data_IF_824930111070
#
_entry.id   IF_824930111070
#
_cell.length_a   1.000
_cell.length_b   1.000
_cell.length_c   1.000
_cell.angle_alpha   90.00
_cell.angle_beta   90.00
_cell.angle_gamma   90.00
#
_symmetry.space_group_name_H-M   'P 1'
#
loop_
_entity.id
_entity.type
_entity.pdbx_description
1 polymer ?
#
# COMPACT_ATOMS: atom_id res chain seq x y z
N UNK A 1 -18.85 -37.54 33.86
CA UNK A 1 -20.05 -36.18 33.84
C UNK A 1 -19.70 -35.62 32.35
N UNK A 2 -21.16 -35.86 31.94
CA UNK A 2 -21.04 -35.28 30.08
C UNK A 2 -21.58 -34.11 30.49
N UNK A 3 -21.41 -33.27 29.41
CA UNK A 3 -21.69 -31.78 29.17
C UNK A 3 -22.16 -31.53 27.65
N UNK A 4 -23.60 -32.06 27.24
CA UNK A 4 -24.06 -31.80 26.36
C UNK A 4 -23.86 -30.36 25.56
N UNK A 5 -23.35 -30.13 23.96
CA UNK A 5 -23.21 -28.85 23.43
C UNK A 5 -24.57 -29.21 22.45
N UNK A 6 -25.15 -28.31 22.63
CA UNK A 6 -26.88 -28.08 22.10
C UNK A 6 -26.32 -27.23 20.62
N UNK A 7 -26.57 -27.69 19.76
CA UNK A 7 -26.30 -27.09 18.25
C UNK A 7 -27.46 -26.28 18.51
N UNK A 8 -27.60 -24.90 17.63
CA UNK A 8 -28.76 -24.00 17.49
C UNK A 8 -28.50 -24.04 16.13
N UNK A 9 -29.51 -24.62 14.91
CA UNK A 9 -29.40 -24.84 13.67
C UNK A 9 -30.54 -23.40 13.40
N UNK A 10 -30.42 -22.35 13.03
CA UNK A 10 -31.23 -21.19 12.40
C UNK A 10 -30.93 -21.56 10.75
N UNK A 11 -32.23 -21.99 10.32
CA UNK A 11 -32.27 -22.11 8.48
C UNK A 11 -33.48 -20.66 8.62
N UNK A 12 -33.04 -19.64 8.16
CA UNK A 12 -34.11 -18.51 7.00
C UNK A 12 -33.74 -18.37 6.17
N UNK A 13 -34.21 -18.47 5.27
CA UNK A 13 -34.78 -18.63 3.49
C UNK A 13 -35.47 -17.36 3.43
N UNK A 14 -34.86 -16.57 2.82
CA UNK A 14 -35.71 -15.52 1.48
C UNK A 14 -35.50 -15.64 0.55
N UNK A 15 -36.10 -15.93 -0.64
CA UNK A 15 -36.04 -15.64 -1.95
C UNK A 15 -36.62 -14.53 -2.29
N UNK A 16 -36.05 -13.39 -3.30
CA UNK A 16 -37.33 -12.55 -3.99
C UNK A 16 -36.22 -12.28 -4.85
N UNK A 17 -37.02 -12.56 -5.98
CA UNK A 17 -37.04 -11.82 -7.32
C UNK A 17 -37.47 -10.31 -7.67
N UNK A 18 -36.28 -10.08 -8.40
CA UNK A 18 -37.08 -9.04 -9.45
C UNK A 18 -36.26 -9.06 -10.26
N UNK A 19 -36.40 -9.05 -11.86
CA UNK A 19 -36.04 -8.74 -12.85
C UNK A 19 -36.90 -7.13 -13.27
N UNK A 20 -35.94 -6.53 -13.74
CA UNK A 20 -36.32 -5.09 -14.38
C UNK A 20 -35.46 -4.90 -15.27
N UNK A 21 -35.48 -5.00 -16.64
CA UNK A 21 -35.83 -4.28 -18.36
C UNK A 21 -34.82 -2.87 -17.70
N UNK A 22 -34.18 -3.12 -18.37
CA UNK A 22 -33.20 -1.19 -19.03
C UNK A 22 -33.54 -1.63 -20.90
N UNK A 23 -34.55 -0.98 -21.04
CA UNK A 23 -34.64 -0.62 -22.94
C UNK A 23 -33.44 -0.52 -23.00
N UNK A 24 -32.91 -0.57 -24.49
CA UNK A 24 -32.00 -0.12 -25.37
C UNK A 24 -32.81 1.14 -25.56
N UNK A 25 -32.27 2.27 -25.68
CA UNK A 25 -32.55 3.62 -26.70
C UNK A 25 -31.33 3.48 -27.75
N UNK A 26 -31.64 3.06 -28.84
CA UNK A 26 -30.31 3.33 -30.12
C UNK A 26 -31.44 4.43 -30.63
N UNK A 27 -30.42 5.74 -30.83
CA UNK A 27 -30.79 6.85 -31.77
C UNK A 27 -29.84 6.52 -32.81
N UNK A 28 -30.71 6.86 -34.04
CA UNK A 28 -30.39 6.47 -35.40
C UNK A 28 -29.81 8.04 -35.79
N UNK A 29 -28.22 8.42 -35.62
CA UNK A 29 -27.91 9.43 -36.25
C UNK A 29 -27.78 9.68 -37.67
N UNK A 30 -28.64 10.07 -38.23
CA UNK A 30 -29.30 10.57 -39.82
C UNK A 30 -27.65 11.00 -40.55
N UNK A 31 -26.99 10.65 -41.59
CA UNK A 31 -25.66 10.96 -42.50
C UNK A 31 -26.12 11.93 -42.89
N UNK A 32 -25.91 13.50 -42.95
CA UNK A 32 -26.38 14.39 -43.94
C UNK A 32 -25.08 14.76 -44.92
N UNK A 33 -25.40 14.44 -46.35
CA UNK A 33 -24.51 14.92 -47.35
C UNK A 33 -23.68 15.83 -47.34
N UNK A 34 -22.58 16.86 -46.55
CA UNK A 34 -22.02 17.35 -46.98
C UNK A 34 -21.42 17.67 -48.21
N UNK A 35 -21.77 18.58 -49.22
CA UNK A 35 -21.29 18.95 -50.18
C UNK A 35 -19.95 20.00 -49.99
N UNK A 36 -18.84 19.37 -50.88
CA UNK A 36 -17.61 19.58 -50.59
C UNK A 36 -17.37 20.74 -51.83
N UNK A 37 -17.47 22.26 -50.98
CA UNK A 37 -17.22 23.62 -51.44
C UNK A 37 -15.70 23.47 -51.73
N UNK A 38 -15.25 23.32 -52.59
CA UNK A 38 -13.67 23.67 -52.64
C UNK A 38 -13.80 25.55 -52.43
N UNK A 39 -13.24 25.81 -51.32
CA UNK A 39 -12.57 27.42 -51.25
C UNK A 39 -11.32 27.44 -51.55
N UNK A 40 -10.58 27.58 -52.74
CA UNK A 40 -9.41 27.99 -52.60
C UNK A 40 -8.73 29.28 -52.02
N UNK A 41 -8.61 29.05 -50.70
CA UNK A 41 -8.21 29.91 -50.09
C UNK A 41 -6.27 30.59 -50.18
N UNK A 42 -6.40 31.52 -50.72
CA UNK A 42 -5.17 32.13 -51.84
C UNK A 42 -4.55 32.02 -49.99
N UNK A 43 -3.61 31.65 -49.28
CA UNK A 43 -2.43 31.56 -48.01
C UNK A 43 -1.59 32.96 -47.89
N UNK A 44 -2.29 34.40 -47.21
CA UNK A 44 -1.17 35.33 -47.36
C UNK A 44 0.01 34.60 -46.75
N UNK A 45 1.60 34.99 -46.61
CA UNK A 45 2.49 33.95 -45.95
C UNK A 45 2.52 35.62 -44.61
N UNK A 46 1.90 34.57 -43.54
CA UNK A 46 2.13 35.73 -42.13
C UNK A 46 3.94 35.50 -41.80
N UNK A 47 4.33 36.72 -41.57
CA UNK A 47 5.42 36.50 -40.99
C UNK A 47 5.62 35.76 -40.13
N UNK A 48 7.23 34.90 -40.15
CA UNK A 48 7.31 34.13 -38.88
C UNK A 48 7.72 34.99 -37.64
N UNK A 49 7.14 34.04 -36.36
CA UNK A 49 8.04 35.74 -35.47
C UNK A 49 9.15 34.61 -34.92
N UNK A 50 10.29 36.07 -34.14
CA UNK A 50 11.19 35.95 -34.43
C UNK A 50 11.25 34.51 -33.25
N UNK A 51 12.40 33.62 -32.76
CA UNK A 51 12.25 32.66 -32.07
C UNK A 51 12.28 33.33 -30.35
N UNK A 52 11.59 32.58 -29.94
CA UNK A 52 11.26 33.42 -28.53
C UNK A 52 12.50 32.05 -28.16
N UNK A 53 13.65 32.71 -27.35
CA UNK A 53 14.60 31.91 -26.14
C UNK A 53 13.43 31.68 -25.17
N UNK A 54 13.21 30.05 -25.05
CA UNK A 54 12.64 29.71 -23.56
C UNK A 54 13.89 29.38 -22.84
N UNK A 55 13.72 29.96 -21.39
CA UNK A 55 14.56 29.99 -20.77
C UNK A 55 14.48 28.23 -20.16
N UNK A 56 15.95 28.13 -20.56
CA UNK A 56 16.79 26.45 -20.46
C UNK A 56 16.23 27.00 -18.45
N UNK A 57 15.75 25.57 -18.17
CA UNK A 57 15.24 25.79 -16.31
C UNK A 57 16.33 24.60 -16.01
N UNK A 58 17.56 24.80 -15.42
CA UNK A 58 18.33 24.27 -14.84
C UNK A 58 17.59 23.12 -13.63
N UNK A 59 17.61 22.06 -13.78
CA UNK A 59 17.35 21.01 -12.99
C UNK A 59 18.19 21.42 -11.68
N UNK A 60 17.16 22.13 -10.66
CA UNK A 60 17.72 21.37 -9.08
C UNK A 60 18.40 20.92 -8.80
N UNK A 61 19.70 20.24 -8.50
CA UNK A 61 19.89 18.85 -8.03
C UNK A 61 18.90 18.04 -6.64
N UNK A 62 18.13 17.30 -6.79
CA UNK A 62 17.43 16.53 -6.02
C UNK A 62 18.79 16.00 -5.08
N UNK A 63 18.19 16.75 -3.38
CA UNK A 63 19.22 16.55 -2.64
C UNK A 63 19.41 14.64 -2.27
N UNK A 64 20.51 13.97 -2.24
CA UNK A 64 20.90 12.79 -2.04
C UNK A 64 20.51 12.54 -0.83
N UNK A 65 19.54 11.19 -0.15
CA UNK A 65 19.12 10.98 1.07
C UNK A 65 20.58 10.90 1.75
N UNK A 66 20.84 11.61 2.82
CA UNK A 66 21.53 10.68 3.84
C UNK A 66 21.27 9.52 4.39
N UNK A 67 21.96 8.44 4.43
CA UNK A 67 21.59 7.24 4.85
C UNK A 67 21.55 7.57 6.83
N UNK A 68 20.24 7.17 6.99
CA UNK A 68 19.95 6.74 8.01
C UNK A 68 20.85 5.44 9.38
N UNK A 69 21.43 6.16 10.27
CA UNK A 69 21.94 5.05 11.42
C UNK A 69 20.90 4.36 11.61
N UNK A 70 21.09 2.73 11.26
CA UNK A 70 20.71 1.51 11.71
C UNK A 70 20.83 1.79 13.14
N UNK A 71 19.93 1.43 13.41
CA UNK A 71 19.18 1.11 14.85
C UNK A 71 18.52 0.23 15.56
N UNK A 72 17.68 -0.53 14.18
CA UNK A 72 16.70 -1.56 14.46
C UNK A 72 17.77 -2.85 14.88
N UNK A 73 16.43 -3.40 16.31
CA UNK A 73 17.27 -4.36 17.26
C UNK A 73 17.62 -5.42 16.63
N UNK A 74 18.37 -6.31 17.02
CA UNK A 74 18.97 -7.52 16.67
C UNK A 74 17.32 -8.21 16.10
N UNK A 75 17.29 -8.73 14.58
CA UNK A 75 16.85 -9.59 13.85
C UNK A 75 16.82 -11.34 14.13
N UNK A 76 16.16 -11.90 15.57
CA UNK A 76 16.15 -13.18 16.02
C UNK A 76 15.96 -13.81 14.63
N UNK A 77 14.69 -13.50 13.66
CA UNK A 77 14.35 -14.48 12.27
C UNK A 77 13.98 -13.33 11.34
N UNK A 78 14.71 -13.65 10.38
CA UNK A 78 14.91 -12.61 9.09
C UNK A 78 14.00 -13.15 7.93
N UNK A 79 12.53 -12.39 8.09
CA UNK A 79 11.60 -12.91 7.02
C UNK A 79 12.68 -12.63 5.14
N UNK A 80 12.47 -14.12 4.41
CA UNK A 80 12.63 -13.78 3.29
C UNK A 80 11.73 -13.09 2.24
N UNK A 81 11.79 -12.36 0.97
CA UNK A 81 11.05 -11.33 0.40
C UNK A 81 9.92 -12.28 -0.48
N UNK A 82 9.95 -13.69 -0.33
CA UNK A 82 9.36 -14.94 -0.25
C UNK A 82 7.80 -14.86 0.82
N UNK A 83 8.11 -14.53 1.88
CA UNK A 83 7.22 -14.73 2.78
C UNK A 83 6.49 -13.36 3.59
N UNK A 84 7.19 -12.08 3.10
CA UNK A 84 7.04 -10.91 4.20
C UNK A 84 7.69 -9.98 2.79
N UNK A 85 6.85 -8.95 2.82
CA UNK A 85 7.72 -7.69 1.59
C UNK A 85 6.77 -6.39 2.34
N UNK A 86 7.43 -5.17 3.17
CA UNK A 86 7.45 -4.30 3.22
C UNK A 86 7.41 -3.44 2.44
N UNK A 87 5.96 -2.69 1.72
CA UNK A 87 6.11 -1.54 0.54
C UNK A 87 6.59 0.02 1.20
N UNK A 88 5.74 0.09 2.16
CA UNK A 88 5.97 1.29 2.91
C UNK A 88 6.13 1.19 4.49
N UNK A 89 6.87 2.05 4.86
CA UNK A 89 8.47 2.42 4.12
C UNK A 89 8.93 2.09 4.20
N UNK A 90 9.95 2.86 2.97
CA UNK A 90 11.12 2.17 3.09
C UNK A 90 12.71 2.63 3.56
N UNK A 91 13.60 2.46 2.87
CA UNK A 91 14.66 2.45 3.89
C UNK A 91 15.12 3.88 3.48
N UNK A 92 15.61 4.57 5.15
CA UNK A 92 16.07 5.91 4.85
C UNK A 92 15.08 6.82 4.97
N UNK A 93 13.44 6.49 4.52
CA UNK A 93 11.87 7.06 4.81
C UNK A 93 12.26 8.47 5.98
N UNK A 94 11.61 9.52 5.58
CA UNK A 94 11.33 10.24 6.90
C UNK A 94 9.78 10.03 7.09
N UNK A 95 9.81 9.47 8.75
CA UNK A 95 8.52 9.03 9.03
C UNK A 95 7.64 10.44 10.01
N UNK A 96 6.89 10.90 9.46
CA UNK A 96 5.97 11.75 10.65
C UNK A 96 4.84 11.15 11.70
N UNK A 97 4.34 11.28 12.54
CA UNK A 97 2.76 10.68 12.98
C UNK A 97 2.03 11.17 12.37
N UNK A 98 1.01 10.37 11.93
CA UNK A 98 1.03 8.67 12.14
C UNK A 98 1.79 8.35 10.99
N UNK A 99 2.77 7.00 11.34
CA UNK A 99 3.41 6.62 10.16
C UNK A 99 2.78 5.55 9.61
N UNK A 100 2.81 5.75 8.05
CA UNK A 100 2.02 4.75 7.17
C UNK A 100 2.58 3.49 7.20
N UNK A 101 2.38 2.23 7.13
CA UNK A 101 3.07 1.22 7.25
C UNK A 101 2.34 0.18 6.21
N UNK A 102 2.55 -0.50 5.45
CA UNK A 102 1.75 -1.68 4.07
C UNK A 102 3.14 -2.04 3.75
N UNK A 103 2.12 -3.26 3.65
CA UNK A 103 2.75 -4.46 2.84
C UNK A 103 2.24 -5.48 2.47
N UNK A 104 2.92 -7.16 2.71
CA UNK A 104 2.33 -8.39 2.07
C UNK A 104 2.86 -9.30 2.97
N UNK A 105 2.02 -10.36 3.14
CA UNK A 105 2.71 -11.63 3.99
C UNK A 105 1.64 -12.52 4.07
N UNK A 106 2.11 -13.48 3.73
CA UNK A 106 1.56 -14.89 4.02
C UNK A 106 0.66 -15.06 4.67
N UNK A 107 -0.47 -15.67 4.72
CA UNK A 107 -1.83 -15.99 5.21
C UNK A 107 -2.02 -16.10 6.64
N UNK A 108 -1.00 -17.71 7.15
CA UNK A 108 -0.79 -17.93 8.29
C UNK A 108 -0.09 -16.84 9.68
N UNK A 109 -0.11 -16.01 9.57
CA UNK A 109 1.04 -15.08 10.35
C UNK A 109 -0.66 -14.16 10.50
N UNK A 110 -1.47 -14.46 9.38
CA UNK A 110 -2.88 -13.25 10.08
C UNK A 110 -4.03 -14.76 11.07
N UNK A 111 -3.55 -15.89 11.12
CA UNK A 111 -4.99 -16.66 11.41
C UNK A 111 -5.25 -16.09 12.91
N UNK A 112 -4.37 -15.81 13.80
CA UNK A 112 -4.48 -15.43 15.44
C UNK A 112 -4.39 -14.58 15.79
N UNK A 113 -3.10 -13.26 15.91
CA UNK A 113 -2.85 -11.85 15.89
C UNK A 113 -2.60 -11.00 14.98
N UNK A 114 -2.46 -11.80 13.88
CA UNK A 114 -2.34 -10.67 12.75
C UNK A 114 -0.49 -9.89 12.57
N UNK A 115 -0.32 -9.77 11.39
CA UNK A 115 1.21 -8.93 11.38
C UNK A 115 1.32 -8.03 12.36
N UNK A 116 2.26 -7.94 13.30
CA UNK A 116 2.79 -7.20 14.30
C UNK A 116 3.39 -5.68 13.38
N UNK A 117 3.31 -4.47 13.74
CA UNK A 117 4.01 -3.58 13.61
C UNK A 117 4.97 -2.98 14.36
N UNK A 118 5.98 -2.61 14.99
CA UNK A 118 6.55 -2.18 15.95
C UNK A 118 7.57 -1.01 15.63
N UNK A 119 7.69 0.37 15.66
CA UNK A 119 8.27 1.36 15.58
C UNK A 119 9.23 1.40 16.61
N UNK A 120 10.58 1.77 17.13
CA UNK A 120 11.30 1.76 17.86
C UNK A 120 12.22 2.84 17.41
N UNK A 121 12.89 3.79 18.53
CA UNK A 121 13.58 5.41 18.80
C UNK A 121 14.90 4.50 18.58
N UNK A 122 15.78 5.59 18.31
CA UNK A 122 17.30 5.28 18.66
C UNK A 122 18.27 4.81 19.53
N UNK A 123 17.14 4.34 20.27
CA UNK A 123 18.04 3.79 21.92
C UNK A 123 17.28 2.63 21.61
N UNK A 124 16.59 1.76 20.79
CA UNK A 124 15.91 0.30 20.31
C UNK A 124 14.83 -0.09 21.43
N UNK A 125 14.13 1.48 21.88
CA UNK A 125 13.07 1.20 22.84
C UNK A 125 11.50 1.12 21.63
N UNK A 126 10.49 0.67 21.96
CA UNK A 126 9.62 0.59 20.77
C UNK A 126 8.95 1.61 21.61
N UNK A 127 8.17 2.79 20.70
CA UNK A 127 7.60 4.01 20.50
C UNK A 127 6.48 3.82 20.45
N UNK A 128 6.18 2.39 19.47
CA UNK A 128 4.39 2.45 19.32
C UNK A 128 4.57 0.88 18.84
N UNK A 129 4.02 -0.16 19.22
CA UNK A 129 2.95 -1.29 18.70
C UNK A 129 1.70 -1.72 18.30
N UNK A 130 1.32 -2.16 17.22
CA UNK A 130 -0.10 -2.49 16.44
C UNK A 130 0.18 -4.14 16.10
N UNK A 131 -1.41 -4.67 16.64
CA UNK A 131 -1.65 -6.00 15.33
C UNK A 131 -2.30 -5.21 14.34
N UNK A 132 -1.83 -5.60 13.09
CA UNK A 132 -2.53 -5.51 11.83
C UNK A 132 -2.92 -6.56 11.29
N UNK A 133 -4.48 -6.36 11.05
CA UNK A 133 -5.22 -7.51 10.53
C UNK A 133 -4.77 -7.61 8.99
N UNK A 134 -5.27 -8.90 7.81
CA UNK A 134 -5.32 -8.72 6.84
C UNK A 134 -6.35 -8.06 6.01
N UNK A 135 -5.84 -7.23 4.93
CA UNK A 135 -6.92 -6.67 4.41
C UNK A 135 -7.30 -7.62 2.82
N UNK A 136 -8.58 -7.31 2.33
CA UNK A 136 -8.81 -7.85 0.80
C UNK A 136 -7.96 -7.55 -0.01
N UNK A 137 -7.39 -9.02 -0.30
CA UNK A 137 -6.64 -8.68 -1.40
C UNK A 137 -7.12 -7.69 -3.20
N UNK A 138 -8.51 -8.04 -3.03
CA UNK A 138 -8.97 -7.20 -4.16
C UNK A 138 -8.43 -6.15 -5.31
N UNK A 139 -8.20 -6.28 -5.80
CA UNK A 139 -7.86 -5.42 -6.92
C UNK A 139 -6.16 -5.13 -6.51
N UNK A 140 -5.26 -5.58 -5.91
CA UNK A 140 -4.22 -5.15 -5.62
C UNK A 140 -3.12 -6.91 -6.14
N UNK A 141 -2.14 -6.31 -6.83
CA UNK A 141 -0.98 -7.14 -7.14
C UNK A 141 -0.36 -7.35 -6.41
N UNK A 142 -0.06 -8.38 -5.78
CA UNK A 142 1.50 -8.67 -4.81
C UNK A 142 2.61 -8.95 -5.69
N UNK A 143 3.45 -8.64 -4.95
CA UNK A 143 4.81 -8.16 -5.40
C UNK A 143 5.51 -9.60 -6.16
N UNK A 144 6.43 -9.49 -7.21
CA UNK A 144 6.35 -10.74 -7.97
C UNK A 144 7.37 -11.70 -7.02
N UNK A 145 8.67 -11.46 -6.32
CA UNK A 145 9.14 -11.88 -5.06
C UNK A 145 8.26 -12.86 -4.07
N UNK A 146 7.10 -12.65 -3.78
CA UNK A 146 6.57 -13.55 -2.97
C UNK A 146 5.86 -14.46 -3.30
N UNK A 147 5.91 -15.58 -2.45
CA UNK A 147 4.93 -17.03 -2.83
C UNK A 147 3.60 -16.86 -2.56
N UNK A 148 2.96 -16.44 -3.67
CA UNK A 148 1.37 -16.05 -3.82
C UNK A 148 0.82 -17.42 -3.68
N UNK A 149 -0.01 -17.78 -2.09
CA UNK A 149 -1.05 -18.83 -1.96
C UNK A 149 -2.21 -18.54 -1.78
N UNK A 150 -3.03 -18.95 -1.54
CA UNK A 150 -4.66 -18.90 -1.17
C UNK A 150 -4.52 -17.80 0.20
N UNK A 151 -3.67 -17.65 0.98
CA UNK A 151 -3.52 -16.97 2.22
C UNK A 151 -3.08 -15.81 2.10
N UNK A 152 -2.17 -15.27 0.88
CA UNK A 152 -1.35 -14.29 1.07
C UNK A 152 -2.46 -13.33 0.96
N UNK A 153 -1.99 -12.10 1.92
CA UNK A 153 -2.91 -10.49 2.24
C UNK A 153 -1.80 -9.65 2.11
N UNK A 154 -2.66 -8.86 1.95
CA UNK A 154 -2.11 -7.27 2.06
C UNK A 154 -2.24 -6.61 3.29
N UNK A 155 -1.80 -5.79 4.24
CA UNK A 155 -1.30 -5.42 5.00
C UNK A 155 -1.63 -3.71 5.03
N UNK A 156 -2.18 -2.68 6.48
CA UNK A 156 -1.90 -1.63 6.04
C UNK A 156 -2.71 -0.83 7.76
N UNK A 157 -1.58 0.10 8.02
CA UNK A 157 -1.95 0.53 9.08
C UNK A 157 -1.50 2.02 9.46
N UNK A 158 -1.85 2.98 9.96
CA UNK A 158 -1.58 4.20 10.13
C UNK A 158 -1.19 4.23 11.69
N UNK A 159 0.42 4.31 11.84
CA UNK A 159 0.58 4.28 13.46
C UNK A 159 1.15 5.25 13.99
N UNK A 160 0.22 5.75 15.12
CA UNK A 160 0.99 7.00 16.15
C UNK A 160 2.08 6.84 17.03
N UNK A 161 2.83 7.43 17.12
CA UNK A 161 3.96 7.68 17.53
C UNK A 161 4.26 9.04 18.13
N UNK A 162 5.09 9.27 19.21
CA UNK A 162 5.63 10.79 19.34
C UNK A 162 6.91 10.82 19.92
N UNK A 163 8.08 12.07 18.66
CA UNK A 163 9.25 12.05 19.14
C UNK A 163 8.91 13.36 19.07
N UNK A 164 10.37 13.80 20.62
CA UNK A 164 10.36 15.39 20.50
C UNK A 164 11.62 15.85 19.28
N UNK A 165 12.28 14.99 18.45
CA UNK A 165 13.11 15.20 18.08
C UNK A 165 13.76 14.65 16.91
N UNK A 166 13.98 15.15 15.94
CA UNK A 166 14.53 14.19 14.47
C UNK A 166 15.58 13.21 14.88
N UNK A 167 15.24 11.72 15.08
CA UNK A 167 16.13 11.14 15.36
C UNK A 167 16.19 9.87 14.34
N UNK A 168 17.22 8.88 14.31
CA UNK A 168 17.10 7.40 13.93
C UNK A 168 16.20 6.66 14.06
N UNK A 169 15.32 5.83 13.91
CA UNK A 169 14.34 5.09 14.16
C UNK A 169 14.20 3.26 13.17
N UNK A 170 13.46 2.98 13.66
CA UNK A 170 13.45 1.07 13.23
C UNK A 170 11.81 0.87 13.35
N UNK A 171 11.12 0.42 11.84
CA UNK A 171 9.81 0.06 11.65
C UNK A 171 10.11 -1.15 11.63
N UNK A 172 9.46 -2.33 12.39
CA UNK A 172 9.92 -3.73 12.17
C UNK A 172 8.42 -4.32 12.35
N UNK A 173 8.30 -4.90 11.27
CA UNK A 173 7.04 -5.94 11.10
C UNK A 173 7.06 -7.47 11.16
N UNK A 174 6.69 -8.18 11.62
CA UNK A 174 6.75 -9.43 12.38
C UNK A 174 5.56 -10.29 12.39
N UNK A 175 5.39 -11.46 12.96
CA UNK A 175 4.09 -12.73 12.70
C UNK A 175 5.02 -13.00 14.54
N UNK A 176 3.85 -13.39 15.02
CA UNK A 176 4.06 -13.69 16.25
C UNK A 176 3.75 -15.09 16.16
N UNK A 177 4.79 -15.86 16.88
CA UNK A 177 4.95 -17.59 16.88
C UNK A 177 3.56 -17.67 17.80
N UNK A 178 3.14 -18.96 17.24
CA UNK A 178 2.02 -19.58 17.83
C UNK A 178 2.07 -20.48 19.35
N UNK A 179 3.71 -20.74 19.51
CA UNK A 179 3.97 -21.64 19.89
C UNK A 179 4.39 -20.69 21.35
N UNK A 180 5.27 -20.01 21.44
CA UNK A 180 5.48 -19.38 22.67
C UNK A 180 5.01 -17.57 22.35
N UNK A 181 4.67 -17.27 21.27
CA UNK A 181 4.88 -15.64 21.02
C UNK A 181 6.20 -14.97 20.66
N UNK A 182 6.81 -15.55 20.40
CA UNK A 182 8.15 -14.92 20.17
C UNK A 182 7.94 -13.94 18.25
N UNK A 183 8.70 -13.24 18.20
CA UNK A 183 8.73 -12.61 17.02
C UNK A 183 9.38 -13.74 15.68
N UNK A 184 8.45 -13.91 14.59
CA UNK A 184 9.00 -14.37 13.23
C UNK A 184 8.84 -14.07 12.44
N UNK A 185 9.62 -14.05 10.90
CA UNK A 185 9.45 -13.73 9.72
C UNK A 185 9.63 -12.21 9.83
N UNK A 186 10.93 -11.71 10.41
CA UNK A 186 11.16 -10.52 10.74
C UNK A 186 11.50 -9.83 9.89
N UNK A 187 10.36 -8.63 9.33
CA UNK A 187 11.27 -7.51 8.23
C UNK A 187 11.79 -6.54 9.21
N UNK A 188 12.99 -5.81 8.56
CA UNK A 188 13.20 -4.28 9.75
C UNK A 188 13.46 -3.19 8.75
N UNK A 189 13.08 -1.98 8.84
CA UNK A 189 13.34 -0.78 7.84
C UNK A 189 13.99 0.36 8.89
N UNK A 190 14.88 0.61 8.68
CA UNK A 190 15.62 1.57 8.90
C UNK A 190 14.83 3.05 8.37
N UNK A 191 14.48 3.51 9.53
CA UNK A 191 13.99 5.07 9.00
C UNK A 191 14.40 6.27 10.23
N UNK A 192 13.81 7.43 9.63
CA UNK A 192 13.90 8.92 10.61
C UNK A 192 12.69 9.31 11.04
N UNK A 193 12.59 9.57 12.01
CA UNK A 193 11.34 9.43 12.95
C UNK A 193 11.54 11.12 13.37
N UNK A 194 10.04 11.76 12.25
CA UNK A 194 10.44 13.22 12.81
C UNK A 194 9.18 13.54 13.89
N UNK A 195 9.29 15.17 14.43
CA UNK A 195 8.61 15.33 15.19
C UNK A 195 7.14 16.01 14.88
#
# INVERSE_FOLDING_TARGET
>A
MLRRVVFCTWLAALAVVSPLLFLACAEDAEEAPSEIGLRISTVTPTPTPPPVLTPVVTATPIPTPTPVLNVCPENPDPAGPDIMVVEAPQENDALTSPAHVRGWGLGIGFEDAGVQVAIYDATGEPVAEVGVPPLSPEGRIPPSTLEVDEFTAPFAADIAFSTIVSQPGCVRVFELSAADGSPIHVVQVPVSLEP
#
